data_IF_481743708371
#
_entry.id   IF_481743708371
#
_cell.length_a   1.000
_cell.length_b   1.000
_cell.length_c   1.000
_cell.angle_alpha   90.00
_cell.angle_beta   90.00
_cell.angle_gamma   90.00
#
_symmetry.space_group_name_H-M   'P 1'
#
loop_
_entity.id
_entity.type
_entity.pdbx_description
1 polymer ?
#
# COMPACT_ATOMS: atom_id res chain seq x y z
N UNK A 1 15.25 33.56 -5.47
CA UNK A 1 15.55 32.08 -6.74
C UNK A 1 14.93 31.01 -6.31
N UNK A 2 14.15 30.60 -7.18
CA UNK A 2 13.57 29.55 -6.84
C UNK A 2 14.30 28.17 -7.03
N UNK A 3 13.79 27.33 -6.07
CA UNK A 3 14.80 25.78 -6.73
C UNK A 3 13.43 25.13 -7.13
N UNK A 4 13.93 23.90 -8.39
CA UNK A 4 12.86 23.24 -8.87
C UNK A 4 13.74 21.90 -8.44
N UNK A 5 12.69 20.99 -7.99
CA UNK A 5 13.96 19.32 -8.16
C UNK A 5 12.60 18.10 -8.83
N UNK A 6 13.20 17.20 -8.99
CA UNK A 6 12.13 15.64 -9.31
C UNK A 6 12.56 14.84 -8.14
N UNK A 7 11.23 14.76 -7.60
CA UNK A 7 11.61 13.50 -6.67
C UNK A 7 10.16 12.40 -7.08
N UNK A 8 10.80 11.04 -7.10
CA UNK A 8 10.17 9.86 -7.42
C UNK A 8 9.39 9.75 -6.46
N UNK A 9 7.77 9.23 -6.75
CA UNK A 9 6.68 8.84 -5.54
C UNK A 9 7.10 8.01 -4.44
N UNK A 10 7.97 6.68 -5.23
CA UNK A 10 8.40 5.72 -4.01
C UNK A 10 9.50 6.77 -2.92
N UNK A 11 10.55 7.42 -3.31
CA UNK A 11 11.63 8.01 -2.33
C UNK A 11 10.53 9.02 -1.48
N UNK A 12 9.49 9.59 -1.61
CA UNK A 12 8.52 10.50 -0.98
C UNK A 12 8.08 9.45 0.32
N UNK A 13 7.71 8.49 -0.37
CA UNK A 13 6.70 7.35 0.72
C UNK A 13 7.65 7.09 1.22
N UNK A 14 8.58 6.77 0.90
CA UNK A 14 9.79 6.08 2.01
C UNK A 14 10.05 6.68 2.85
N UNK A 15 10.28 7.61 2.54
CA UNK A 15 10.77 9.18 3.79
C UNK A 15 9.83 9.56 4.66
N UNK A 16 8.39 9.21 4.17
CA UNK A 16 7.32 9.08 5.00
C UNK A 16 7.11 8.30 5.75
N UNK A 17 7.05 7.11 5.18
CA UNK A 17 6.74 6.01 5.99
C UNK A 17 8.18 5.86 7.24
N UNK A 18 9.30 6.03 6.95
CA UNK A 18 10.91 6.88 7.82
C UNK A 18 10.39 7.40 9.09
N UNK A 19 9.77 8.59 8.80
CA UNK A 19 8.99 9.85 9.73
C UNK A 19 8.30 9.35 10.30
N UNK A 20 7.10 9.08 9.93
CA UNK A 20 5.98 8.47 10.39
C UNK A 20 5.58 6.96 11.52
N UNK A 21 6.39 5.71 10.77
CA UNK A 21 6.12 4.40 11.27
C UNK A 21 7.60 4.08 11.23
N UNK A 22 8.51 4.88 12.01
CA UNK A 22 9.56 4.33 12.24
C UNK A 22 9.59 2.21 13.57
N UNK A 23 10.28 1.65 12.79
CA UNK A 23 10.34 0.52 13.74
C UNK A 23 9.06 -0.06 13.62
N UNK A 24 7.78 0.45 13.06
CA UNK A 24 6.31 -0.46 12.56
C UNK A 24 6.61 -0.90 11.09
N UNK A 25 5.79 -2.22 11.34
CA UNK A 25 5.64 -3.12 9.96
C UNK A 25 4.03 -2.31 9.66
N UNK A 26 4.13 -2.06 8.04
CA UNK A 26 3.15 -1.87 7.20
C UNK A 26 2.75 -2.21 6.11
N UNK A 27 1.47 -2.18 5.79
CA UNK A 27 0.78 -2.76 4.43
C UNK A 27 0.51 -0.90 3.97
N UNK A 28 1.12 -1.12 2.51
CA UNK A 28 1.08 0.15 1.89
C UNK A 28 -0.32 -0.69 0.53
N UNK A 29 -1.36 0.41 0.54
CA UNK A 29 -2.25 -0.21 -0.28
C UNK A 29 -2.27 1.02 -1.62
N UNK A 30 -1.50 0.47 -3.25
CA UNK A 30 -2.01 1.89 -4.14
C UNK A 30 -3.24 1.65 -4.61
N UNK A 31 -4.25 2.38 -4.49
CA UNK A 31 -5.66 1.99 -5.82
C UNK A 31 -5.43 3.01 -6.90
N UNK A 32 -3.80 2.96 -7.59
CA UNK A 32 -4.27 3.42 -8.64
C UNK A 32 -5.02 2.71 -9.77
N UNK A 33 -5.79 3.54 -11.09
CA UNK A 33 -6.57 3.14 -11.79
C UNK A 33 -5.36 2.53 -13.18
N UNK A 34 -5.65 1.01 -13.55
CA UNK A 34 -7.02 0.37 -13.50
C UNK A 34 -6.85 -0.33 -12.46
N UNK A 35 -7.78 -0.39 -11.31
CA UNK A 35 -8.05 -1.33 -10.67
C UNK A 35 -9.08 -2.28 -10.52
N UNK A 36 -9.37 -3.56 -10.46
CA UNK A 36 -10.50 -4.69 -10.56
C UNK A 36 -11.78 -4.07 -9.35
N UNK A 37 -13.18 -3.46 -10.22
CA UNK A 37 -14.04 -3.48 -8.52
C UNK A 37 -13.84 -4.33 -7.88
N UNK A 38 -14.23 -5.56 -8.62
CA UNK A 38 -14.02 -6.66 -7.64
C UNK A 38 -13.18 -6.83 -6.82
N UNK A 39 -11.59 -7.11 -6.99
CA UNK A 39 -10.70 -7.30 -6.41
C UNK A 39 -10.54 -6.16 -5.19
N UNK A 40 -10.93 -4.83 -5.62
CA UNK A 40 -11.20 -4.28 -4.33
C UNK A 40 -12.14 -4.45 -3.31
N UNK A 41 -13.22 -4.81 -3.51
CA UNK A 41 -14.27 -4.90 -2.61
C UNK A 41 -13.62 -6.26 -2.14
N UNK A 42 -13.15 -7.85 -2.54
CA UNK A 42 -12.43 -8.40 -1.60
C UNK A 42 -11.57 -8.34 -0.62
N UNK A 43 -10.74 -6.98 -0.89
CA UNK A 43 -9.70 -6.42 -0.39
C UNK A 43 -10.15 -6.22 0.96
N UNK A 44 -11.20 -5.14 0.43
CA UNK A 44 -11.89 -4.12 1.43
C UNK A 44 -12.42 -5.60 2.76
N UNK A 45 -13.12 -6.17 2.36
CA UNK A 45 -13.70 -7.34 2.70
C UNK A 45 -12.31 -8.09 3.85
N UNK A 46 -11.44 -8.35 3.65
CA UNK A 46 -10.62 -9.29 3.98
C UNK A 46 -10.12 -8.30 5.27
N UNK A 47 -9.75 -7.32 4.90
CA UNK A 47 -9.44 -5.97 6.13
C UNK A 47 -10.28 -5.90 7.07
N UNK A 48 -11.35 -6.09 6.68
CA UNK A 48 -12.83 -5.85 7.53
C UNK A 48 -12.51 -7.48 8.21
N UNK A 49 -12.51 -8.58 7.88
CA UNK A 49 -12.57 -9.73 8.72
C UNK A 49 -11.35 -9.31 9.72
N UNK A 50 -10.07 -8.94 9.37
CA UNK A 50 -8.86 -8.61 10.27
C UNK A 50 -9.25 -7.26 10.92
N UNK A 51 -9.97 -6.47 11.19
CA UNK A 51 -10.16 -5.25 11.58
C UNK A 51 -9.44 -4.41 11.58
N UNK A 52 -8.96 -4.01 10.23
CA UNK A 52 -8.16 -3.27 10.00
C UNK A 52 -9.06 -2.13 8.72
N UNK A 53 -10.26 -2.50 8.75
CA UNK A 53 -10.67 -1.54 7.17
C UNK A 53 -10.63 -0.40 7.66
N UNK A 54 -10.32 0.80 6.32
CA UNK A 54 -10.25 2.09 6.51
C UNK A 54 -11.14 2.39 6.88
N UNK A 55 -11.46 3.69 7.25
CA UNK A 55 -12.60 4.08 6.95
C UNK A 55 -13.24 4.63 5.72
N UNK A 56 -14.99 4.61 5.40
CA UNK A 56 -15.27 5.03 4.00
C UNK A 56 -14.39 5.73 3.19
N UNK A 57 -14.39 7.30 3.88
CA UNK A 57 -13.66 8.08 3.26
C UNK A 57 -12.46 8.26 2.52
N UNK A 58 -11.68 6.87 3.10
CA UNK A 58 -10.17 6.94 2.58
C UNK A 58 -10.36 5.70 1.29
N UNK A 59 -11.20 4.85 1.40
CA UNK A 59 -11.35 4.24 0.49
C UNK A 59 -11.76 4.56 -1.36
N UNK A 60 -11.52 5.51 -1.45
CA UNK A 60 -11.16 5.95 -2.80
C UNK A 60 -9.96 5.82 -4.05
N UNK A 61 -10.43 5.58 -5.06
CA UNK A 61 -9.57 5.43 -6.31
C UNK A 61 -8.37 6.16 -6.21
N UNK A 62 -7.29 6.01 -6.52
CA UNK A 62 -6.15 6.95 -6.55
C UNK A 62 -5.33 7.35 -5.27
N UNK A 63 -6.39 7.09 -4.04
CA UNK A 63 -5.41 7.00 -2.30
C UNK A 63 -5.04 6.16 -2.22
N UNK A 64 -3.21 6.61 -2.16
CA UNK A 64 -2.38 5.69 -0.83
C UNK A 64 -3.14 5.14 0.78
N UNK A 65 -3.21 4.33 1.18
CA UNK A 65 -3.74 4.06 2.35
C UNK A 65 -2.43 3.41 2.91
N UNK A 66 -2.05 3.28 3.94
CA UNK A 66 -1.15 2.80 4.79
C UNK A 66 -2.04 2.25 6.09
N UNK A 67 -1.52 1.24 6.42
CA UNK A 67 -2.45 0.32 7.23
C UNK A 67 -1.01 -0.45 8.20
N UNK A 68 -0.58 0.26 9.59
CA UNK A 68 -0.32 -0.59 10.21
C UNK A 68 -0.95 -1.76 10.85
N UNK A 69 -0.17 -3.15 10.62
CA UNK A 69 -0.18 -4.41 10.54
C UNK A 69 1.09 -5.15 10.99
N UNK A 70 0.76 -6.29 11.48
CA UNK A 70 2.22 -7.30 11.63
C UNK A 70 2.35 -7.63 10.54
N UNK A 71 3.72 -8.09 10.32
CA UNK A 71 4.29 -8.25 9.06
C UNK A 71 4.02 -9.36 8.23
N UNK A 72 3.38 -10.26 9.23
CA UNK A 72 2.94 -12.04 8.51
C UNK A 72 1.36 -11.53 7.47
N UNK A 73 0.84 -10.76 8.42
CA UNK A 73 -0.49 -10.40 7.57
C UNK A 73 0.09 -9.18 6.17
N UNK A 74 0.57 -8.43 6.41
CA UNK A 74 0.54 -7.92 5.16
C UNK A 74 1.46 -8.54 4.07
N UNK A 75 2.73 -9.42 4.10
CA UNK A 75 2.68 -10.25 3.40
C UNK A 75 1.80 -11.62 2.48
N UNK A 76 0.84 -11.84 3.59
CA UNK A 76 -0.27 -12.81 3.28
C UNK A 76 -0.87 -12.17 2.03
N UNK A 77 -1.07 -10.26 2.21
CA UNK A 77 -1.70 -9.93 1.89
C UNK A 77 -0.96 -10.07 -0.10
N UNK A 78 -0.12 -9.37 0.31
CA UNK A 78 0.95 -8.76 -0.68
C UNK A 78 1.01 -10.39 -1.78
N UNK A 79 1.10 -11.54 -1.08
CA UNK A 79 1.23 -12.70 -1.79
C UNK A 79 0.03 -13.17 -2.50
N UNK A 80 -1.27 -13.04 -1.68
CA UNK A 80 -2.77 -13.14 -2.45
C UNK A 80 -3.12 -12.30 -3.67
N UNK A 81 -2.60 -11.27 -3.64
CA UNK A 81 -2.75 -10.05 -4.77
C UNK A 81 -1.83 -10.01 -6.00
N UNK A 82 -0.77 -10.67 -5.67
CA UNK A 82 0.83 -10.71 -6.47
C UNK A 82 0.26 -10.45 -7.99
N UNK A 83 -0.76 -11.31 -8.59
CA UNK A 83 -1.35 -11.42 -9.69
C UNK A 83 -2.53 -10.82 -10.20
N UNK A 84 -2.96 -9.97 -9.22
CA UNK A 84 -4.45 -8.82 -9.23
C UNK A 84 -4.37 -7.73 -10.21
N UNK A 85 -4.74 -6.88 -10.20
CA UNK A 85 -4.61 -5.15 -10.68
C UNK A 85 -5.11 -4.30 -9.38
N UNK A 86 -4.39 -5.18 -8.31
CA UNK A 86 -3.90 -3.95 -7.17
C UNK A 86 -2.79 -4.20 -6.60
N UNK A 87 -2.03 -2.51 -6.59
CA UNK A 87 -0.93 -2.63 -6.20
C UNK A 87 -0.32 -2.60 -4.94
N UNK A 88 0.20 -3.89 -4.01
CA UNK A 88 -0.20 -3.57 -2.56
C UNK A 88 2.02 -3.68 -2.29
N UNK A 89 2.20 -3.25 -1.04
CA UNK A 89 3.87 -3.34 -0.52
C UNK A 89 3.60 -3.39 0.94
N UNK A 90 4.33 -4.04 1.37
CA UNK A 90 4.59 -4.06 2.22
C UNK A 90 6.00 -3.93 2.58
N UNK A 91 5.96 -2.92 3.77
CA UNK A 91 7.48 -2.58 4.85
C UNK A 91 7.58 -2.49 6.06
N UNK A 92 8.83 -2.73 6.23
CA UNK A 92 8.96 -2.81 7.44
C UNK A 92 10.34 -1.64 8.35
N UNK A 93 9.51 -1.17 9.25
CA UNK A 93 10.28 0.20 9.72
C UNK A 93 10.74 1.03 8.56
N UNK A 94 9.95 1.33 7.43
CA UNK A 94 9.97 2.10 6.55
C UNK A 94 10.96 1.34 4.77
N UNK A 95 11.22 0.55 4.84
CA UNK A 95 12.32 -0.38 4.02
C UNK A 95 11.22 -0.71 3.23
N UNK A 96 11.40 -1.13 2.33
CA UNK A 96 10.37 -1.66 0.84
C UNK A 96 10.71 -3.19 1.25
N UNK A 97 9.68 -4.22 1.65
CA UNK A 97 10.24 -5.65 1.57
C UNK A 97 10.10 -6.61 0.76
N UNK A 98 8.75 -6.79 0.22
CA UNK A 98 7.67 -6.92 -0.58
C UNK A 98 6.75 -6.59 -1.15
N UNK A 99 6.25 -6.73 -2.50
CA UNK A 99 5.59 -5.85 -3.38
C UNK A 99 4.69 -6.83 -4.74
N UNK A 100 3.72 -6.38 -5.15
CA UNK A 100 3.33 -7.07 -6.33
C UNK A 100 3.86 -6.50 -7.22
N UNK A 101 4.32 -6.94 -8.50
CA UNK A 101 5.05 -6.70 -9.57
C UNK A 101 3.91 -5.85 -10.44
N UNK A 102 4.86 -4.42 -10.55
CA UNK A 102 3.96 -3.59 -11.69
C UNK A 102 3.52 -4.38 -12.93
N UNK A 103 2.32 -4.42 -13.50
CA UNK A 103 1.93 -4.59 -14.50
C UNK A 103 2.23 -3.71 -15.31
N UNK A 104 3.21 -2.84 -15.41
CA UNK A 104 3.76 -2.56 -16.70
C UNK A 104 4.96 -3.12 -16.82
N UNK A 105 4.53 -4.03 -18.00
CA UNK A 105 5.63 -4.37 -19.31
C UNK A 105 4.91 -3.80 -20.10
#
# INVERSE_FOLDING_TARGET
MMKIEAVKKGDLLISYLAANYEGRDTLVIETESPCSKQEFIALMRELDNMGVLPPKNLRTPGATIIIEMPWSSACKLVTKYHNGSISLAAYRGGKLISETPDGNK
#
